data_IF_666234229912
#
_entry.id   IF_666234229912
#
_cell.length_a   1.000
_cell.length_b   1.000
_cell.length_c   1.000
_cell.angle_alpha   90.00
_cell.angle_beta   90.00
_cell.angle_gamma   90.00
#
_symmetry.space_group_name_H-M   'P 1'
#
loop_
_entity.id
_entity.type
_entity.pdbx_description
1 polymer ?
#
# COMPACT_ATOMS: atom_id res chain seq x y z
N UNK A 1 -13.97 -1.28 -14.09
CA UNK A 1 -12.75 -0.34 -13.62
C UNK A 1 -12.33 0.62 -14.31
N UNK A 2 -11.82 1.52 -13.78
CA UNK A 2 -11.30 2.62 -14.01
C UNK A 2 -9.92 2.82 -14.66
N UNK A 3 -9.33 2.97 -15.84
CA UNK A 3 -7.60 2.88 -15.97
C UNK A 3 -6.96 3.22 -15.00
N UNK A 4 -7.07 3.93 -14.35
CA UNK A 4 -6.72 4.68 -12.84
C UNK A 4 -6.55 3.55 -11.57
N UNK A 5 -7.71 2.61 -11.35
CA UNK A 5 -7.45 1.57 -10.49
C UNK A 5 -6.58 0.46 -11.20
N UNK A 6 -6.84 0.21 -12.09
CA UNK A 6 -5.39 -1.32 -12.80
C UNK A 6 -4.36 -0.49 -12.86
N UNK A 7 -3.98 1.01 -12.84
CA UNK A 7 -2.82 2.08 -12.44
C UNK A 7 -2.31 1.65 -11.29
N UNK A 8 -2.96 1.57 -9.97
CA UNK A 8 -2.62 1.60 -9.00
C UNK A 8 -2.98 -0.08 -8.34
N UNK A 9 -3.48 -0.58 -9.12
CA UNK A 9 -3.32 -1.92 -8.40
C UNK A 9 -1.84 -2.71 -9.25
N UNK A 10 -1.43 -1.81 -10.14
CA UNK A 10 -0.18 -2.38 -10.91
C UNK A 10 1.20 -2.03 -9.95
N UNK A 11 0.97 -0.81 -9.58
CA UNK A 11 1.84 -0.30 -8.67
C UNK A 11 1.94 -1.06 -7.66
N UNK A 12 1.47 -0.98 -7.11
CA UNK A 12 0.81 -2.02 -5.62
C UNK A 12 1.98 -3.52 -5.68
N UNK A 13 1.18 -4.13 -6.82
CA UNK A 13 1.91 -5.47 -6.95
C UNK A 13 3.59 -5.15 -7.12
N UNK A 14 3.80 -4.26 -7.55
CA UNK A 14 5.61 -3.68 -7.87
C UNK A 14 6.17 -3.75 -6.51
N UNK A 15 5.33 -3.20 -5.53
CA UNK A 15 5.93 -2.71 -4.42
C UNK A 15 5.55 -4.10 -3.59
N UNK A 16 4.78 -4.80 -3.61
CA UNK A 16 4.89 -6.03 -2.61
C UNK A 16 5.54 -6.87 -3.54
N UNK A 17 6.21 -6.78 -4.46
CA UNK A 17 7.61 -7.51 -5.04
C UNK A 17 8.85 -6.90 -4.99
N UNK A 18 8.76 -5.91 -4.44
CA UNK A 18 9.85 -5.10 -4.37
C UNK A 18 10.39 -5.73 -3.22
N UNK A 19 9.31 -5.14 -2.50
CA UNK A 19 9.04 -5.68 -0.46
C UNK A 19 8.68 -6.74 -0.02
N UNK A 20 9.10 -7.79 -0.94
CA UNK A 20 8.60 -9.48 -0.88
C UNK A 20 7.23 -9.57 0.55
N UNK A 21 6.41 -8.52 0.57
CA UNK A 21 5.49 -8.45 1.73
C UNK A 21 4.32 -8.21 1.37
N UNK A 22 3.07 -8.73 1.80
CA UNK A 22 1.78 -8.27 1.21
C UNK A 22 1.51 -6.91 1.67
N UNK A 23 0.17 -6.48 1.09
CA UNK A 23 -0.18 -4.51 1.36
C UNK A 23 -1.05 -5.24 2.64
N UNK A 24 -1.37 -6.61 2.91
CA UNK A 24 -2.13 -7.16 4.52
C UNK A 24 -1.31 -6.65 5.41
N UNK A 25 0.00 -7.36 5.30
CA UNK A 25 1.09 -7.24 6.04
C UNK A 25 1.64 -6.15 6.64
N UNK A 26 1.74 -5.20 5.91
CA UNK A 26 2.28 -3.52 5.69
C UNK A 26 1.05 -2.90 6.61
N UNK A 27 0.00 -3.22 6.46
CA UNK A 27 -1.44 -2.62 7.28
C UNK A 27 -1.08 -2.97 8.64
N UNK A 28 -0.96 -4.23 8.76
CA UNK A 28 -0.57 -4.86 10.30
C UNK A 28 0.54 -4.51 10.82
N UNK A 29 1.45 -4.09 10.08
CA UNK A 29 2.95 -3.65 10.64
C UNK A 29 2.68 -1.92 11.14
N UNK A 30 1.60 -1.22 10.28
CA UNK A 30 1.65 0.26 10.71
C UNK A 30 0.40 0.60 11.70
N UNK A 31 -0.76 -0.42 11.72
CA UNK A 31 -1.27 -0.67 13.01
C UNK A 31 -0.69 -1.08 13.94
N UNK A 32 0.28 -2.00 14.10
CA UNK A 32 1.22 -2.25 15.17
C UNK A 32 2.11 -1.02 15.69
N UNK A 33 2.50 -0.01 14.67
CA UNK A 33 3.28 0.73 15.10
C UNK A 33 2.61 1.90 15.50
N UNK A 34 1.42 1.67 15.38
CA UNK A 34 0.02 3.04 16.11
C UNK A 34 0.48 4.38 15.14
N UNK A 35 0.37 4.09 14.17
CA UNK A 35 0.72 5.72 13.32
C UNK A 35 -0.21 6.11 12.41
N UNK A 36 -0.80 6.81 12.87
CA UNK A 36 -2.08 7.66 12.44
C UNK A 36 -2.10 8.41 11.23
N UNK A 37 -0.83 9.20 11.14
CA UNK A 37 -0.69 10.28 10.50
C UNK A 37 0.18 10.17 9.25
N UNK A 38 -0.64 10.33 8.09
CA UNK A 38 -0.36 9.98 6.54
C UNK A 38 1.31 10.32 6.19
N UNK A 39 2.10 11.40 6.55
CA UNK A 39 3.24 12.03 6.63
C UNK A 39 3.96 10.98 7.92
N UNK A 40 3.59 10.30 8.66
CA UNK A 40 4.76 9.48 9.85
C UNK A 40 4.50 8.34 9.03
N UNK A 41 3.16 7.65 8.59
CA UNK A 41 3.27 6.54 7.71
C UNK A 41 4.09 6.51 6.05
N UNK A 42 3.86 7.58 5.91
CA UNK A 42 5.04 7.20 4.34
C UNK A 42 6.20 7.17 4.75
N UNK A 43 7.08 8.33 5.56
CA UNK A 43 7.97 8.04 6.36
C UNK A 43 8.75 6.80 6.61
N UNK A 44 7.83 6.46 7.76
CA UNK A 44 8.36 4.62 8.09
C UNK A 44 8.67 4.01 6.81
N UNK A 45 7.65 3.80 5.71
CA UNK A 45 7.46 2.82 4.73
C UNK A 45 8.90 3.41 3.98
N UNK A 46 9.59 4.72 3.26
CA UNK A 46 10.83 4.65 3.07
C UNK A 46 11.74 4.40 3.49
N UNK A 47 11.96 4.67 5.32
CA UNK A 47 12.75 4.46 6.06
C UNK A 47 12.85 2.75 6.35
N UNK A 48 11.54 2.09 6.50
CA UNK A 48 12.06 0.46 6.93
C UNK A 48 11.64 -0.34 5.87
N UNK A 49 11.47 -0.09 4.21
CA UNK A 49 11.31 -0.54 3.08
C UNK A 49 11.69 -0.17 1.96
N UNK A 50 12.76 1.05 1.97
CA UNK A 50 13.16 1.78 1.17
C UNK A 50 12.66 1.92 -0.20
N UNK A 51 11.29 1.94 0.06
CA UNK A 51 10.33 2.80 -1.16
C UNK A 51 10.55 3.93 -1.55
N UNK A 52 10.71 4.44 -2.65
CA UNK A 52 10.70 5.84 -3.87
C UNK A 52 9.34 6.74 -2.72
N UNK A 53 9.35 7.64 -2.63
CA UNK A 53 8.24 8.78 -2.07
C UNK A 53 6.80 8.74 -2.99
N UNK A 54 6.91 8.16 -4.26
CA UNK A 54 5.92 8.12 -4.90
C UNK A 54 5.36 6.88 -4.66
N UNK A 55 5.84 5.68 -4.43
CA UNK A 55 4.93 4.50 -3.85
C UNK A 55 4.75 4.89 -2.93
N UNK A 56 5.41 5.40 -1.54
CA UNK A 56 4.61 5.34 -0.48
C UNK A 56 3.79 5.95 -0.26
N UNK A 57 3.51 7.01 -1.30
CA UNK A 57 2.14 8.46 -1.05
C UNK A 57 1.37 7.68 -1.82
N UNK A 58 1.33 7.02 -2.94
CA UNK A 58 0.52 6.66 -3.50
C UNK A 58 -0.51 5.35 -2.49
N UNK A 59 0.51 4.48 -2.33
CA UNK A 59 -0.12 3.82 -0.87
C UNK A 59 -1.10 4.00 0.15
N UNK A 60 -0.19 5.52 0.47
CA UNK A 60 -0.87 5.58 2.06
C UNK A 60 -2.29 6.93 1.11
N UNK A 61 -2.01 7.47 0.41
CA UNK A 61 -3.19 7.77 -0.79
C UNK A 61 -4.55 6.95 -0.58
N UNK A 62 -4.21 5.56 -1.24
CA UNK A 62 -5.09 4.27 -1.10
C UNK A 62 -5.80 3.66 -0.02
N UNK A 63 -5.13 3.92 1.02
CA UNK A 63 -5.70 3.71 2.42
C UNK A 63 -7.02 4.61 2.74
N UNK A 64 -7.06 5.58 2.43
CA UNK A 64 -7.62 7.34 2.70
C UNK A 64 -9.29 7.30 1.39
N UNK A 65 -8.61 6.24 0.10
CA UNK A 65 -9.75 6.16 -0.45
C UNK A 65 -9.53 4.71 -0.64
N UNK A 66 -10.90 4.29 -0.72
CA UNK A 66 -11.28 3.00 -0.49
C UNK A 66 -10.44 2.02 -2.23
N UNK A 67 -9.92 1.01 -1.72
CA UNK A 67 -9.12 0.36 -2.99
C UNK A 67 -9.86 -0.27 -3.64
N UNK A 68 -9.50 0.14 -4.82
CA UNK A 68 -10.11 -0.62 -6.12
C UNK A 68 -10.71 -2.16 -5.49
N UNK A 69 -11.71 -2.73 -5.52
CA UNK A 69 -12.26 -4.30 -5.26
C UNK A 69 -11.98 -4.95 -5.64
N UNK A 70 -10.67 -6.00 -5.87
CA UNK A 70 -10.24 -6.89 -6.62
C UNK A 70 -9.39 -7.48 -5.43
N UNK A 71 -9.22 -7.23 -3.77
CA UNK A 71 -8.40 -8.13 -3.40
C UNK A 71 -9.53 -9.15 -2.42
N UNK A 72 -10.70 -8.97 -2.98
CA UNK A 72 -11.75 -9.95 -2.15
C UNK A 72 -13.06 -11.20 -3.06
N UNK A 73 -12.48 -11.55 -4.55
CA UNK A 73 -12.50 -12.78 -5.17
C UNK A 73 -11.35 -13.50 -5.30
N UNK A 74 -10.70 -14.24 -4.50
CA UNK A 74 -10.39 -15.56 -4.37
C UNK A 74 -10.12 -16.54 -3.17
N UNK A 75 -11.51 -16.97 -3.31
CA UNK A 75 -11.63 -17.57 -1.64
C UNK A 75 -12.92 -18.71 -2.49
N UNK A 76 -12.62 -20.11 -2.79
CA UNK A 76 -13.51 -20.87 -3.59
C UNK A 76 -13.99 -20.69 -5.54
#
# INVERSE_FOLDING_TARGET
>A
MSSVDKAIETQLNNIEKKTSKSLAEWTALIQQSGLTKHAEIRQMLIDRFQLGYGDANTWCTSRSNPMPNTMSRRAV
#
